data_IF_780977590672
#
_entry.id   IF_780977590672
#
_cell.length_a   1.000
_cell.length_b   1.000
_cell.length_c   1.000
_cell.angle_alpha   90.00
_cell.angle_beta   90.00
_cell.angle_gamma   90.00
#
_symmetry.space_group_name_H-M   'P 1'
#
loop_
_entity.id
_entity.type
_entity.pdbx_description
1 polymer ?
#
# COMPACT_ATOMS: atom_id res chain seq x y z
N UNK A 1 55.41 14.84 -3.79
CA UNK A 1 54.25 14.75 -2.74
C UNK A 1 53.21 15.23 -3.59
N UNK A 2 52.81 13.88 -3.88
CA UNK A 2 50.90 13.99 -4.84
C UNK A 2 49.79 13.76 -3.73
N UNK A 3 49.38 15.18 -3.74
CA UNK A 3 48.01 15.08 -3.08
C UNK A 3 46.33 14.28 -3.71
N UNK A 4 46.40 13.41 -3.48
CA UNK A 4 45.05 12.89 -3.53
C UNK A 4 43.89 13.69 -3.51
N UNK A 5 43.29 13.90 -4.27
CA UNK A 5 41.41 14.18 -4.09
C UNK A 5 40.97 13.12 -3.86
N UNK A 6 39.87 12.55 -2.83
CA UNK A 6 39.13 11.78 -3.00
C UNK A 6 38.00 12.18 -3.60
N UNK A 7 37.28 11.43 -4.62
CA UNK A 7 36.40 11.32 -5.59
C UNK A 7 35.04 10.25 -4.96
N UNK A 8 34.43 11.27 -4.40
CA UNK A 8 32.78 10.59 -3.92
C UNK A 8 32.13 10.35 -5.08
N UNK A 9 32.01 9.67 -5.76
CA UNK A 9 31.26 9.62 -6.61
C UNK A 9 29.85 8.73 -6.28
N UNK A 10 28.88 9.24 -5.81
CA UNK A 10 27.42 8.49 -6.80
C UNK A 10 27.54 7.09 -6.36
N UNK A 11 25.90 7.59 -5.03
CA UNK A 11 24.88 6.12 -4.65
C UNK A 11 24.38 6.24 -6.25
N UNK A 12 24.72 4.54 -6.79
CA UNK A 12 24.02 4.43 -7.82
C UNK A 12 22.76 3.74 -7.34
N UNK A 13 21.78 4.16 -8.29
CA UNK A 13 20.62 3.53 -8.21
C UNK A 13 20.33 2.28 -8.12
N UNK A 14 19.94 1.46 -6.93
CA UNK A 14 19.89 -0.12 -6.88
C UNK A 14 19.24 -0.11 -8.09
N UNK A 15 20.13 -0.93 -9.55
CA UNK A 15 19.98 -1.91 -10.18
C UNK A 15 19.31 -3.36 -9.32
N UNK A 16 17.90 -3.57 -9.59
CA UNK A 16 17.65 -5.40 -9.24
C UNK A 16 17.86 -6.10 -9.61
N UNK A 17 18.98 -7.26 -8.94
CA UNK A 17 19.43 -8.23 -8.91
C UNK A 17 18.61 -8.95 -9.75
N UNK A 18 19.15 -9.88 -10.85
CA UNK A 18 17.82 -10.88 -11.90
C UNK A 18 17.96 -11.77 -11.21
N UNK A 19 17.87 -13.00 -9.95
CA UNK A 19 17.45 -13.61 -9.35
C UNK A 19 17.04 -13.92 -8.19
N UNK A 20 16.23 -13.01 -7.17
CA UNK A 20 15.33 -12.92 -6.45
C UNK A 20 13.92 -12.23 -6.98
N UNK A 21 12.91 -13.34 -6.14
CA UNK A 21 11.29 -13.18 -6.11
C UNK A 21 11.06 -12.34 -5.14
N UNK A 22 10.78 -11.22 -5.43
CA UNK A 22 10.19 -10.14 -4.84
C UNK A 22 8.80 -10.26 -4.16
N UNK A 23 8.02 -10.54 -3.26
CA UNK A 23 6.43 -10.88 -3.29
C UNK A 23 5.87 -9.54 -2.02
N UNK A 24 4.91 -9.53 -1.84
CA UNK A 24 4.13 -8.82 -1.15
C UNK A 24 2.98 -9.80 -0.50
N UNK A 25 2.38 -9.01 0.29
CA UNK A 25 0.77 -9.66 0.91
C UNK A 25 -0.23 -9.65 0.00
N UNK A 26 -0.41 -8.64 -0.64
CA UNK A 26 -0.64 -8.17 -1.71
C UNK A 26 -0.75 -8.94 -3.16
N UNK A 27 0.44 -9.08 -3.49
CA UNK A 27 0.97 -10.12 -4.87
C UNK A 27 0.50 -11.33 -4.05
N UNK A 28 0.68 -12.19 -2.92
CA UNK A 28 0.79 -13.52 -2.55
C UNK A 28 -1.03 -13.89 -2.53
N UNK A 29 -1.98 -12.69 -1.88
CA UNK A 29 -3.46 -12.98 -2.09
C UNK A 29 -3.63 -12.92 -3.18
N UNK A 30 -3.38 -11.77 -4.48
CA UNK A 30 -3.69 -11.81 -5.53
C UNK A 30 -3.43 -13.07 -6.07
N UNK A 31 -2.45 -13.80 -5.95
CA UNK A 31 -2.43 -15.32 -6.59
C UNK A 31 -3.18 -16.16 -6.24
N UNK A 32 -3.08 -16.15 -5.18
CA UNK A 32 -4.02 -17.45 -4.29
C UNK A 32 -5.35 -17.19 -5.18
N UNK A 33 -5.81 -15.85 -5.18
CA UNK A 33 -7.07 -15.67 -5.84
C UNK A 33 -7.55 -15.78 -7.17
N UNK A 34 -6.57 -15.76 -7.81
CA UNK A 34 -6.70 -16.45 -9.06
C UNK A 34 -4.94 -15.93 -9.64
N UNK A 35 -4.05 -17.50 -10.32
CA UNK A 35 -2.52 -17.18 -10.48
C UNK A 35 -2.87 -16.26 -12.11
N UNK A 36 -3.76 -16.70 -13.25
CA UNK A 36 -3.71 -15.60 -14.05
C UNK A 36 -4.05 -14.41 -13.32
N UNK A 37 -4.77 -13.83 -13.25
CA UNK A 37 -4.98 -12.10 -12.12
C UNK A 37 -3.89 -11.83 -12.02
N UNK A 38 -2.90 -12.47 -11.51
CA UNK A 38 -1.16 -12.52 -10.76
C UNK A 38 -0.80 -12.34 -11.74
N UNK A 39 -0.22 -12.98 -12.93
CA UNK A 39 0.16 -13.06 -14.31
C UNK A 39 -0.16 -11.14 -14.78
N UNK A 40 -1.62 -11.48 -15.01
CA UNK A 40 -1.86 -9.56 -16.04
C UNK A 40 -1.60 -8.77 -15.02
N UNK A 41 -1.30 -8.51 -13.73
CA UNK A 41 -1.19 -7.67 -13.09
C UNK A 41 0.43 -7.54 -13.02
N UNK A 42 1.34 -8.18 -12.67
CA UNK A 42 2.55 -8.30 -12.04
C UNK A 42 3.72 -8.81 -12.74
N UNK A 43 3.18 -10.05 -13.95
CA UNK A 43 4.37 -10.57 -15.10
C UNK A 43 3.72 -9.50 -16.22
N UNK A 44 2.70 -9.84 -16.96
CA UNK A 44 2.51 -8.48 -18.50
C UNK A 44 1.81 -6.89 -17.84
N UNK A 45 2.36 -7.07 -16.82
CA UNK A 45 1.87 -5.26 -16.16
C UNK A 45 0.57 -4.70 -16.84
N UNK A 46 -0.03 -5.26 -17.19
CA UNK A 46 -1.62 -5.02 -17.71
C UNK A 46 -2.33 -3.83 -16.73
N UNK A 47 -2.75 -2.74 -17.55
CA UNK A 47 -3.09 -1.86 -17.12
C UNK A 47 -4.54 -2.20 -16.18
N UNK A 48 -4.59 -1.97 -14.66
CA UNK A 48 -5.88 -1.51 -14.04
C UNK A 48 -6.58 -0.38 -13.97
N UNK A 49 -7.49 -0.06 -14.09
CA UNK A 49 -8.33 1.09 -14.06
C UNK A 49 -8.38 1.43 -12.28
N UNK A 50 -8.02 2.82 -11.91
CA UNK A 50 -8.10 3.17 -10.52
C UNK A 50 -8.98 2.90 -10.09
N UNK A 51 -10.21 2.58 -9.45
CA UNK A 51 -11.44 2.33 -9.08
C UNK A 51 -11.98 3.30 -8.05
N UNK A 52 -13.26 3.86 -7.89
CA UNK A 52 -13.06 5.12 -7.16
C UNK A 52 -12.97 4.47 -5.40
N UNK A 53 -13.18 3.22 -5.19
CA UNK A 53 -13.20 2.59 -3.83
C UNK A 53 -11.45 2.65 -3.33
N UNK A 54 -10.34 2.41 -4.30
CA UNK A 54 -9.01 2.56 -4.44
C UNK A 54 -8.29 3.47 -3.70
N UNK A 55 -9.06 4.82 -4.63
CA UNK A 55 -8.48 6.15 -4.09
C UNK A 55 -8.96 6.61 -3.14
N UNK A 56 -10.09 6.22 -2.60
CA UNK A 56 -10.73 6.45 -1.51
C UNK A 56 -10.18 5.58 -0.36
N UNK A 57 -9.77 4.91 -0.48
CA UNK A 57 -9.45 3.99 0.87
C UNK A 57 -7.98 4.25 0.85
N UNK A 58 -6.77 4.33 -0.02
CA UNK A 58 -5.46 5.63 -0.04
C UNK A 58 -5.78 6.59 0.42
N UNK A 59 -6.80 7.63 0.22
CA UNK A 59 -6.80 8.62 0.94
C UNK A 59 -6.71 8.95 2.36
N UNK A 60 -7.60 7.84 2.87
CA UNK A 60 -8.23 7.61 4.02
C UNK A 60 -6.58 7.08 5.14
N UNK A 61 -6.10 6.29 4.15
CA UNK A 61 -4.59 5.64 4.60
C UNK A 61 -3.93 6.66 5.13
N UNK A 62 -3.53 7.43 3.98
CA UNK A 62 -2.30 8.53 3.86
C UNK A 62 -2.94 9.64 4.73
N UNK A 63 -4.12 10.16 5.52
CA UNK A 63 -4.90 11.09 6.34
C UNK A 63 -4.46 10.10 7.86
N UNK A 64 -4.93 9.06 7.92
CA UNK A 64 -4.07 8.42 9.23
C UNK A 64 -2.78 8.23 9.44
N UNK A 65 -1.74 7.90 8.36
CA UNK A 65 -0.62 7.71 8.40
C UNK A 65 -0.27 9.56 8.91
N UNK A 66 -0.70 10.53 8.16
CA UNK A 66 0.09 11.18 8.78
C UNK A 66 -0.39 12.07 10.01
N UNK A 67 -1.89 11.86 10.25
CA UNK A 67 -2.61 12.17 11.89
C UNK A 67 -1.61 11.26 12.79
N UNK A 68 -1.37 9.82 12.25
CA UNK A 68 -0.53 9.29 13.85
C UNK A 68 0.95 9.59 13.69
N UNK A 69 1.56 9.61 13.06
CA UNK A 69 3.43 10.33 12.50
C UNK A 69 3.64 11.59 13.27
N UNK A 70 2.84 12.02 13.81
CA UNK A 70 3.23 13.33 14.45
C UNK A 70 3.71 13.16 15.21
N UNK A 71 2.90 12.04 16.26
CA UNK A 71 3.90 11.20 17.53
C UNK A 71 4.08 12.45 18.79
N UNK A 72 2.62 13.05 19.03
CA UNK A 72 2.62 13.78 19.82
C UNK A 72 1.93 13.13 21.45
N UNK A 73 2.76 13.82 22.52
CA UNK A 73 1.87 13.19 23.70
C UNK A 73 0.54 13.33 24.09
N UNK A 74 -0.04 13.74 22.82
CA UNK A 74 -1.29 14.00 23.14
C UNK A 74 -2.31 13.57 22.17
N UNK A 75 -3.18 13.04 21.58
CA UNK A 75 -4.01 13.03 20.04
C UNK A 75 -4.08 14.32 19.44
N UNK A 76 -3.52 14.61 18.29
CA UNK A 76 -3.57 16.19 17.63
C UNK A 76 -5.03 15.99 17.22
N UNK A 77 -5.44 17.29 17.06
CA UNK A 77 -7.04 17.51 17.28
C UNK A 77 -7.68 16.84 15.55
N UNK A 78 -9.07 17.14 15.59
CA UNK A 78 -9.71 16.46 14.93
C UNK A 78 -9.44 17.09 13.13
N UNK A 79 -9.65 18.40 13.40
CA UNK A 79 -9.13 19.50 11.99
C UNK A 79 -7.61 18.55 11.41
N UNK A 80 -6.77 18.53 12.10
CA UNK A 80 -5.89 17.92 11.82
C UNK A 80 -5.92 16.67 10.76
N UNK A 81 -6.33 15.70 11.29
CA UNK A 81 -6.81 14.66 10.61
C UNK A 81 -7.82 15.26 9.03
N UNK A 82 -8.51 15.72 9.72
CA UNK A 82 -9.21 16.36 7.91
C UNK A 82 -8.55 17.29 7.08
N UNK A 83 -7.26 17.73 7.45
CA UNK A 83 -6.37 18.63 6.51
C UNK A 83 -5.58 17.68 5.74
N UNK A 84 -5.07 16.63 6.40
CA UNK A 84 -3.90 15.43 6.15
C UNK A 84 -5.45 15.01 4.67
N UNK A 85 -6.36 14.74 5.33
CA UNK A 85 -7.26 14.09 4.10
C UNK A 85 -7.39 15.04 2.72
N UNK A 86 -7.40 16.29 3.20
CA UNK A 86 -7.17 17.32 1.81
C UNK A 86 -6.04 17.19 1.34
N UNK A 87 -5.16 17.12 2.39
CA UNK A 87 -3.98 16.98 1.10
C UNK A 87 -3.58 16.10 0.44
N UNK A 88 -3.70 15.04 1.01
CA UNK A 88 -3.66 13.45 -0.14
C UNK A 88 -4.80 12.53 -0.23
N UNK A 89 -6.16 13.47 -0.65
CA UNK A 89 -6.90 13.30 -1.08
C UNK A 89 -6.48 13.09 -2.97
N UNK A 90 -7.13 11.98 -3.14
CA UNK A 90 -6.37 10.95 -4.77
C UNK A 90 -7.91 10.88 -5.44
N UNK A 91 -7.53 12.54 -6.36
CA UNK A 91 -9.06 12.30 -7.26
C UNK A 91 -9.02 11.37 -8.15
N UNK A 92 -8.13 11.04 -8.73
CA UNK A 92 -7.64 10.17 -9.92
C UNK A 92 -8.80 8.52 -10.10
N UNK A 93 -9.60 8.30 -8.91
CA UNK A 93 -10.32 7.25 -9.06
C UNK A 93 -11.78 7.77 -9.31
N UNK A 94 -11.99 8.79 -9.48
CA UNK A 94 -12.80 9.70 -9.78
C UNK A 94 -13.03 10.29 -10.79
N UNK A 95 -12.09 9.84 -11.58
CA UNK A 95 -12.20 10.38 -13.12
C UNK A 95 -13.44 10.18 -13.46
N UNK A 96 -14.40 11.13 -14.69
CA UNK A 96 -15.72 10.96 -15.14
C UNK A 96 -16.78 10.96 -13.90
N UNK A 97 -16.67 10.83 -12.73
CA UNK A 97 -17.80 10.83 -11.92
C UNK A 97 -18.28 12.74 -12.03
N UNK A 98 -19.15 13.19 -12.10
CA UNK A 98 -19.85 14.41 -11.75
C UNK A 98 -19.71 15.07 -10.06
N UNK A 99 -19.61 16.18 -10.32
CA UNK A 99 -18.98 16.77 -8.91
C UNK A 99 -19.57 16.55 -7.56
N UNK A 100 -21.05 16.72 -7.80
CA UNK A 100 -21.64 16.24 -6.17
C UNK A 100 -21.56 14.55 -6.13
N UNK A 101 -21.52 13.53 -6.96
CA UNK A 101 -20.77 12.63 -6.58
C UNK A 101 -19.28 12.30 -5.98
N UNK A 102 -18.71 12.99 -6.52
CA UNK A 102 -17.15 13.53 -5.88
C UNK A 102 -17.54 14.24 -4.81
N UNK A 103 -18.12 15.25 -4.34
CA UNK A 103 -18.52 15.64 -2.51
C UNK A 103 -18.85 14.72 -1.94
N UNK A 104 -20.02 13.56 -2.48
CA UNK A 104 -20.52 12.64 -1.44
C UNK A 104 -19.55 11.62 -1.15
N UNK A 105 -18.74 11.23 -2.18
CA UNK A 105 -17.16 10.22 -1.11
C UNK A 105 -16.24 11.10 -0.84
N UNK A 106 -16.02 12.47 -0.86
CA UNK A 106 -15.18 13.27 0.42
C UNK A 106 -15.91 13.23 1.41
N UNK A 107 -17.12 13.80 1.61
CA UNK A 107 -17.96 13.47 2.87
C UNK A 107 -17.49 12.56 3.28
N UNK A 108 -17.85 11.09 2.95
CA UNK A 108 -18.16 9.59 3.51
C UNK A 108 -16.72 9.72 4.26
N UNK A 109 -15.26 10.05 3.83
CA UNK A 109 -14.27 10.06 3.62
C UNK A 109 -14.08 10.72 5.24
N UNK A 110 -14.61 11.83 5.05
CA UNK A 110 -14.32 12.82 6.45
C UNK A 110 -15.43 12.35 7.92
N UNK A 111 -16.46 11.55 7.57
CA UNK A 111 -17.41 11.00 8.33
C UNK A 111 -16.65 9.92 8.93
N UNK A 112 -15.71 9.12 8.22
CA UNK A 112 -15.08 7.83 8.48
C UNK A 112 -14.14 8.31 9.82
N UNK A 113 -12.78 9.56 9.09
CA UNK A 113 -11.94 10.00 9.93
C UNK A 113 -12.35 10.47 11.13
N UNK A 114 -13.58 11.23 11.22
CA UNK A 114 -14.20 11.98 12.69
C UNK A 114 -14.58 10.94 13.33
N UNK A 115 -15.08 9.56 12.77
CA UNK A 115 -15.12 8.27 13.86
C UNK A 115 -14.57 7.70 14.47
N UNK A 116 -13.25 7.67 13.63
CA UNK A 116 -11.92 7.35 14.01
C UNK A 116 -11.11 7.76 15.00
N UNK A 117 -11.33 9.59 14.78
CA UNK A 117 -10.71 10.61 15.61
C UNK A 117 -11.55 10.29 17.22
N UNK A 118 -12.83 10.41 17.35
CA UNK A 118 -13.54 10.26 18.52
C UNK A 118 -13.57 9.07 18.94
N UNK A 119 -13.50 8.21 18.49
CA UNK A 119 -12.58 6.49 19.31
C UNK A 119 -11.35 6.80 19.92
N UNK A 120 -10.10 7.15 18.79
CA UNK A 120 -8.98 6.81 18.79
C UNK A 120 -8.44 7.99 20.32
N UNK A 121 -8.67 8.99 20.32
CA UNK A 121 -8.28 10.38 20.83
C UNK A 121 -8.39 10.00 22.46
N UNK A 122 -9.43 9.52 22.87
CA UNK A 122 -9.52 9.46 24.58
C UNK A 122 -8.70 8.28 25.01
N UNK A 123 -7.87 7.26 24.28
CA UNK A 123 -7.32 6.04 24.16
C UNK A 123 -6.14 6.37 23.75
N UNK A 124 -5.49 7.75 23.30
CA UNK A 124 -4.29 7.65 22.32
C UNK A 124 -3.22 7.28 23.23
N UNK A 125 -2.40 6.03 22.02
CA UNK A 125 -1.24 6.19 22.12
C UNK A 125 -0.49 6.56 21.20
N UNK A 126 0.81 7.08 21.88
CA UNK A 126 1.65 7.52 20.03
C UNK A 126 2.24 6.32 19.57
N UNK A 127 2.24 6.37 18.16
CA UNK A 127 2.59 5.54 17.52
C UNK A 127 4.18 5.72 17.93
N UNK A 128 4.84 4.27 17.67
CA UNK A 128 6.23 3.75 17.50
C UNK A 128 6.40 4.11 15.93
N UNK A 129 5.73 3.94 14.86
CA UNK A 129 6.44 3.65 13.33
C UNK A 129 4.99 3.80 13.08
N UNK A 130 5.08 4.71 11.62
CA UNK A 130 3.53 4.53 11.12
C UNK A 130 4.14 4.08 9.44
N UNK A 131 3.29 3.17 8.15
CA UNK A 131 3.48 3.16 7.38
C UNK A 131 5.50 2.37 6.89
N UNK A 132 5.51 1.90 8.13
CA UNK A 132 7.09 1.03 8.51
C UNK A 132 7.63 0.30 7.89
N UNK A 133 7.96 0.55 6.32
CA UNK A 133 8.47 -0.33 5.53
C UNK A 133 9.20 -1.29 6.24
N UNK A 134 9.54 -2.66 5.41
CA UNK A 134 10.26 -3.49 5.79
C UNK A 134 10.59 -4.83 4.59
N UNK A 135 11.63 -5.66 4.65
CA UNK A 135 11.96 -6.70 3.92
C UNK A 135 12.26 -7.92 4.39
N UNK A 136 11.58 -8.77 4.69
CA UNK A 136 11.57 -10.02 4.68
C UNK A 136 13.02 -10.88 3.93
N UNK A 137 13.63 -11.34 4.37
CA UNK A 137 14.27 -12.46 3.26
C UNK A 137 13.90 -13.79 3.90
N UNK A 138 13.28 -14.89 3.42
CA UNK A 138 12.55 -16.01 3.59
C UNK A 138 13.40 -17.09 3.39
N UNK A 139 14.63 -16.93 2.41
CA UNK A 139 15.77 -17.70 1.71
C UNK A 139 14.68 -18.35 0.55
N UNK A 140 16.02 -18.94 0.18
CA UNK A 140 15.60 -19.22 -1.26
C UNK A 140 15.56 -18.69 -2.59
N UNK A 141 15.83 -17.55 -2.35
CA UNK A 141 15.85 -16.35 -3.30
C UNK A 141 14.55 -15.70 -3.24
N UNK A 142 13.99 -16.14 -1.85
CA UNK A 142 12.45 -15.20 -1.74
C UNK A 142 12.57 -14.06 -0.76
N UNK A 143 11.77 -13.00 -1.13
CA UNK A 143 11.90 -11.76 -0.22
C UNK A 143 10.30 -11.61 -0.50
N UNK A 144 9.72 -10.96 1.14
CA UNK A 144 8.60 -10.55 1.29
C UNK A 144 8.74 -9.05 2.19
N UNK A 145 8.04 -7.89 0.73
CA UNK A 145 8.10 -6.76 1.12
C UNK A 145 6.70 -5.95 1.61
N UNK A 146 6.64 -5.11 2.38
CA UNK A 146 5.81 -4.28 2.80
C UNK A 146 5.55 -3.11 3.33
N UNK A 147 4.67 -2.61 3.76
CA UNK A 147 4.34 -1.57 5.19
C UNK A 147 3.48 -1.81 5.91
N UNK A 148 4.15 -1.92 7.66
CA UNK A 148 2.87 -1.99 8.30
C UNK A 148 2.14 -0.34 8.69
N UNK A 149 0.91 -0.12 8.77
CA UNK A 149 0.26 1.05 8.93
C UNK A 149 0.88 1.33 9.90
N UNK A 150 0.44 1.32 11.44
CA UNK A 150 0.80 1.50 12.64
C UNK A 150 0.98 0.45 13.70
N UNK A 151 2.22 0.45 14.06
CA UNK A 151 2.44 0.15 15.26
C UNK A 151 2.66 0.90 16.82
N UNK A 152 2.43 0.80 17.63
CA UNK A 152 2.01 1.42 19.20
C UNK A 152 2.50 0.21 20.41
N UNK A 153 2.77 0.71 21.17
CA UNK A 153 3.38 0.37 22.66
C UNK A 153 2.63 -0.21 23.18
N UNK A 154 2.45 -1.35 24.02
CA UNK A 154 1.32 -2.18 24.72
C UNK A 154 1.80 -1.95 26.13
N UNK A 155 1.05 -1.63 26.94
CA UNK A 155 1.06 -1.36 28.71
C UNK A 155 1.88 -2.02 29.18
N UNK A 156 2.27 -3.19 28.53
CA UNK A 156 3.16 -4.28 28.48
C UNK A 156 4.85 -3.34 28.47
N UNK A 157 4.77 -2.34 27.26
CA UNK A 157 6.19 -2.19 26.81
C UNK A 157 6.26 -2.84 25.61
N UNK A 158 5.73 -3.99 25.57
CA UNK A 158 5.88 -4.76 24.18
C UNK A 158 5.00 -4.23 23.13
N UNK A 159 4.72 -4.07 21.67
CA UNK A 159 4.31 -4.11 20.57
C UNK A 159 3.09 -4.33 20.48
N UNK A 160 2.03 -3.58 19.66
CA UNK A 160 0.96 -3.57 19.09
C UNK A 160 1.04 -3.04 17.54
N UNK A 161 0.01 -3.78 16.76
CA UNK A 161 0.13 -3.56 15.15
C UNK A 161 -1.38 -3.71 15.27
N UNK A 162 -1.53 -2.20 14.11
CA UNK A 162 -2.50 -2.14 13.74
C UNK A 162 -2.56 -1.96 11.68
N UNK A 163 -3.74 -2.62 10.82
CA UNK A 163 -3.76 -2.70 9.95
C UNK A 163 -4.99 -1.57 9.95
N UNK A 164 -4.81 -0.97 9.07
CA UNK A 164 -6.61 -0.19 8.20
C UNK A 164 -6.98 -1.00 7.81
N UNK A 165 -8.66 -0.93 7.30
CA UNK A 165 -9.30 -1.95 6.65
C UNK A 165 -10.50 -0.70 6.25
N UNK A 166 -10.65 -0.62 4.68
CA UNK A 166 -11.95 0.32 4.54
C UNK A 166 -13.00 -0.57 4.16
N UNK A 167 -13.12 -1.75 4.07
CA UNK A 167 -14.01 -2.57 3.38
C UNK A 167 -15.20 -2.11 4.67
N UNK A 168 -16.11 -2.52 4.09
CA UNK A 168 -17.92 -2.10 4.58
C UNK A 168 -17.88 -3.21 6.34
N UNK A 169 -17.29 -4.55 5.46
CA UNK A 169 -17.56 -5.75 6.24
C UNK A 169 -16.54 -6.12 7.22
N UNK A 170 -16.68 -6.18 8.55
CA UNK A 170 -15.54 -6.63 9.15
C UNK A 170 -15.46 -7.80 9.15
N UNK A 171 -14.07 -8.60 9.42
CA UNK A 171 -13.75 -9.91 9.35
C UNK A 171 -14.16 -10.41 10.80
N UNK A 172 -14.49 -11.53 11.26
CA UNK A 172 -14.49 -12.46 12.22
C UNK A 172 -13.23 -12.18 13.35
N UNK A 173 -13.02 -12.30 14.04
CA UNK A 173 -11.52 -13.13 14.91
C UNK A 173 -11.29 -14.25 14.05
N UNK A 174 -11.76 -15.25 14.03
CA UNK A 174 -11.14 -16.68 13.47
C UNK A 174 -10.82 -16.05 11.94
N UNK A 175 -11.19 -15.43 10.79
CA UNK A 175 -10.72 -14.56 9.64
C UNK A 175 -9.70 -14.04 10.38
N UNK A 176 -9.30 -13.16 11.13
CA UNK A 176 -8.15 -12.07 11.63
C UNK A 176 -7.32 -13.25 12.23
N UNK A 177 -7.27 -14.17 12.79
CA UNK A 177 -6.30 -15.02 13.26
C UNK A 177 -5.72 -15.75 11.94
N UNK A 178 -6.24 -16.03 10.84
CA UNK A 178 -5.32 -16.74 9.47
C UNK A 178 -5.32 -15.50 8.92
N UNK A 179 -5.14 -14.67 9.58
CA UNK A 179 -4.71 -13.64 8.21
C UNK A 179 -3.24 -13.79 8.05
N UNK A 180 -3.25 -14.16 6.61
CA UNK A 180 -1.66 -13.94 6.17
C UNK A 180 -0.84 -12.06 6.37
N UNK A 181 -1.11 -11.70 5.72
CA UNK A 181 -0.54 -10.17 6.38
C UNK A 181 -0.42 -9.50 7.86
N UNK A 182 -1.08 -10.06 8.71
CA UNK A 182 -0.63 -10.18 9.68
C UNK A 182 0.19 -10.77 10.41
N UNK A 183 0.26 -12.35 10.15
CA UNK A 183 1.32 -13.16 10.42
C UNK A 183 2.67 -12.82 9.32
N UNK A 184 2.87 -12.36 8.46
CA UNK A 184 3.71 -10.98 7.45
C UNK A 184 4.07 -9.69 8.77
N UNK A 185 3.46 -9.50 9.49
CA UNK A 185 3.80 -8.55 10.10
C UNK A 185 4.61 -8.43 11.46
N UNK A 186 3.76 -9.93 12.12
CA UNK A 186 4.38 -10.13 13.01
C UNK A 186 5.93 -10.74 12.86
N UNK A 187 6.18 -11.29 11.56
CA UNK A 187 7.33 -11.64 11.29
C UNK A 187 8.30 -10.52 11.14
N UNK A 188 8.15 -9.22 10.43
CA UNK A 188 8.54 -8.06 9.98
C UNK A 188 9.00 -7.20 11.45
N UNK A 189 8.06 -7.19 12.55
CA UNK A 189 8.56 -6.83 13.45
C UNK A 189 8.98 -7.79 14.59
N UNK A 190 9.39 -9.06 14.84
CA UNK A 190 10.51 -9.94 15.28
C UNK A 190 11.72 -9.35 14.58
N UNK A 191 11.90 -8.82 13.52
CA UNK A 191 13.09 -8.74 12.56
C UNK A 191 13.73 -6.99 12.96
N UNK A 192 12.49 -6.40 12.45
CA UNK A 192 12.46 -4.56 13.08
C UNK A 192 12.80 -4.20 14.11
N UNK A 193 12.64 -4.93 15.45
CA UNK A 193 12.17 -4.62 16.84
C UNK A 193 13.15 -5.66 17.90
N UNK A 194 13.41 -7.04 17.33
CA UNK A 194 13.37 -8.01 17.78
C UNK A 194 12.72 -8.45 18.54
N UNK A 195 11.50 -8.12 18.38
CA UNK A 195 10.64 -8.96 19.49
C UNK A 195 9.14 -8.97 18.44
N UNK A 196 8.56 -10.29 18.36
CA UNK A 196 7.41 -10.40 18.25
C UNK A 196 6.46 -9.04 19.02
N UNK A 197 5.04 -8.79 18.12
CA UNK A 197 4.23 -7.71 18.69
C UNK A 197 3.17 -9.00 20.32
N UNK A 198 2.75 -8.28 20.85
CA UNK A 198 1.57 -8.95 22.14
C UNK A 198 0.29 -9.15 21.22
N UNK A 199 -0.06 -8.38 20.55
CA UNK A 199 -1.11 -8.34 19.59
C UNK A 199 -0.79 -7.93 18.18
N UNK A 200 -1.84 -8.53 17.34
CA UNK A 200 -2.69 -7.70 15.85
C UNK A 200 -3.68 -7.51 15.90
N UNK A 201 -3.79 -6.53 14.85
CA UNK A 201 -5.01 -6.25 14.68
C UNK A 201 -6.06 -5.57 13.35
N UNK A 202 -6.94 -5.87 12.85
CA UNK A 202 -7.23 -5.14 11.69
C UNK A 202 -8.61 -4.38 12.52
N UNK A 203 -8.46 -2.74 11.81
CA UNK A 203 -9.11 -1.67 12.30
C UNK A 203 -9.93 -1.75 11.18
N UNK A 204 -11.82 -1.75 11.11
CA UNK A 204 -12.22 -1.42 9.78
C UNK A 204 -13.00 -0.46 10.00
N UNK A 205 -11.92 0.89 9.83
CA UNK A 205 -12.38 2.15 9.87
C UNK A 205 -13.93 2.58 9.44
N UNK A 206 -14.18 2.06 8.19
CA UNK A 206 -15.50 1.97 7.80
C UNK A 206 -16.90 1.80 9.06
N UNK A 207 -17.14 0.71 9.04
CA UNK A 207 -18.00 0.10 10.19
C UNK A 207 -17.23 0.99 11.63
N UNK A 208 -15.91 1.36 12.03
CA UNK A 208 -15.74 1.39 12.95
C UNK A 208 -15.30 0.32 14.08
N UNK A 209 -14.73 -0.44 13.49
CA UNK A 209 -14.82 -1.74 14.33
C UNK A 209 -13.41 -2.47 14.28
N UNK A 210 -12.83 -2.60 15.27
CA UNK A 210 -11.28 -3.39 15.39
C UNK A 210 -11.36 -4.36 16.37
N UNK A 211 -10.83 -5.65 15.64
CA UNK A 211 -11.10 -7.05 15.53
C UNK A 211 -9.30 -7.25 16.24
N UNK A 212 -9.30 -7.48 17.17
CA UNK A 212 -7.88 -7.92 17.52
C UNK A 212 -7.89 -9.69 18.03
N UNK A 213 -6.44 -10.26 17.74
CA UNK A 213 -6.05 -11.22 18.31
C UNK A 213 -4.81 -11.13 18.70
N UNK A 214 -4.66 -11.99 19.49
CA UNK A 214 -3.44 -12.37 20.38
C UNK A 214 -2.17 -12.82 19.65
N UNK A 215 -1.41 -12.52 19.90
CA UNK A 215 0.08 -13.08 18.82
C UNK A 215 0.22 -14.84 18.93
N UNK A 216 -0.15 -15.58 19.95
CA UNK A 216 -1.00 -16.55 19.83
C UNK A 216 -1.32 -17.08 18.76
N UNK A 217 -2.75 -16.62 18.84
CA UNK A 217 -3.38 -16.88 17.82
C UNK A 217 -3.03 -16.42 16.43
N UNK A 218 -2.40 -16.37 16.17
CA UNK A 218 -1.16 -15.87 14.55
C UNK A 218 -0.22 -17.38 14.54
N UNK A 219 -0.24 -18.01 13.01
CA UNK A 219 0.21 -18.72 12.85
C UNK A 219 1.55 -18.34 11.25
N UNK A 220 2.62 -17.87 12.09
CA UNK A 220 3.66 -17.22 11.11
C UNK A 220 4.04 -18.62 10.71
N UNK A 221 4.27 -19.93 10.95
CA UNK A 221 4.66 -21.26 10.20
C UNK A 221 4.20 -21.19 9.28
N UNK A 222 2.95 -21.26 9.46
CA UNK A 222 1.58 -21.40 8.06
C UNK A 222 2.11 -20.75 6.93
N UNK A 223 1.78 -19.54 7.40
CA UNK A 223 2.16 -18.25 6.89
C UNK A 223 3.37 -17.93 5.83
N UNK A 224 4.60 -18.40 6.20
CA UNK A 224 5.86 -18.83 6.22
C UNK A 224 5.72 -19.85 4.70
N UNK A 225 4.87 -21.46 5.26
CA UNK A 225 5.01 -21.94 4.00
C UNK A 225 4.29 -21.92 3.01
N UNK A 226 3.15 -21.26 3.15
CA UNK A 226 1.97 -20.31 2.27
C UNK A 226 2.64 -19.67 1.10
N UNK A 227 3.67 -18.48 1.54
CA UNK A 227 4.67 -18.01 0.64
C UNK A 227 5.48 -18.72 -0.55
N UNK A 228 6.18 -19.75 0.37
CA UNK A 228 6.85 -20.64 -0.22
C UNK A 228 6.32 -21.10 -1.47
N UNK A 229 5.32 -21.80 -1.14
CA UNK A 229 4.12 -22.33 -2.28
C UNK A 229 3.96 -21.50 -2.96
N UNK A 230 3.42 -20.38 -3.37
CA UNK A 230 3.08 -19.31 -4.19
C UNK A 230 4.74 -19.48 -5.11
N UNK A 231 5.38 -18.93 -3.98
CA UNK A 231 6.82 -18.67 -4.54
C UNK A 231 7.22 -19.72 -5.23
N UNK A 232 6.71 -20.75 -5.28
CA UNK A 232 7.34 -22.19 -6.12
C UNK A 232 6.35 -21.95 -7.57
N UNK A 233 5.29 -21.73 -7.53
CA UNK A 233 4.39 -22.11 -8.14
C UNK A 233 4.88 -21.37 -9.11
N UNK A 234 5.06 -19.44 -8.54
CA UNK A 234 5.17 -18.27 -9.65
C UNK A 234 6.50 -18.82 -10.39
N UNK A 235 7.05 -19.56 -10.28
CA UNK A 235 8.79 -19.51 -10.87
C UNK A 235 8.58 -20.82 -11.78
N UNK A 236 7.59 -21.65 -11.31
CA UNK A 236 7.06 -22.82 -11.91
C UNK A 236 6.65 -22.48 -13.60
N UNK A 237 5.70 -21.30 -13.47
CA UNK A 237 5.31 -20.09 -14.25
C UNK A 237 3.41 -20.78 -14.57
N UNK A 238 3.09 -21.30 -13.29
CA UNK A 238 1.63 -21.99 -12.86
C UNK A 238 0.60 -20.43 -12.93
N UNK A 239 0.10 -20.23 -14.12
CA UNK A 239 -0.50 -19.37 -14.24
C UNK A 239 -2.10 -19.52 -14.82
N UNK A 240 -3.01 -20.87 -13.98
CA UNK A 240 -4.04 -20.51 -14.60
C UNK A 240 -5.44 -20.68 -14.06
N UNK A 241 -6.10 -19.75 -14.79
CA UNK A 241 -6.98 -18.77 -14.22
C UNK A 241 -8.27 -20.16 -13.08
N UNK A 242 -8.51 -19.20 -12.27
CA UNK A 242 -9.48 -19.72 -10.69
C UNK A 242 -10.70 -18.98 -11.09
N UNK A 243 -11.26 -19.43 -11.87
CA UNK A 243 -13.06 -19.48 -11.94
C UNK A 243 -13.64 -18.86 -11.07
N UNK A 244 -14.04 -17.88 -10.56
CA UNK A 244 -14.85 -17.38 -8.99
C UNK A 244 -16.25 -16.39 -9.40
N UNK A 245 -17.38 -16.83 -8.57
CA UNK A 245 -18.40 -15.35 -8.20
C UNK A 245 -17.62 -13.97 -8.96
N UNK A 246 -16.80 -13.88 -8.37
CA UNK A 246 -16.17 -12.64 -8.54
C UNK A 246 -15.66 -12.04 -9.77
N UNK A 247 -15.20 -13.11 -10.70
CA UNK A 247 -14.83 -12.53 -12.34
C UNK A 247 -15.67 -11.55 -12.69
N UNK A 248 -17.17 -11.84 -12.78
CA UNK A 248 -17.79 -10.53 -13.52
C UNK A 248 -16.61 -9.30 -13.08
N UNK A 249 -16.27 -8.98 -12.06
CA UNK A 249 -15.72 -7.45 -11.80
C UNK A 249 -14.23 -7.50 -11.43
N UNK A 250 -13.68 -8.70 -12.44
CA UNK A 250 -12.14 -8.47 -12.69
C UNK A 250 -11.51 -7.91 -13.41
N UNK A 251 -10.51 -6.59 -13.17
CA UNK A 251 -10.23 -5.70 -14.34
C UNK A 251 -9.65 -6.57 -15.85
N UNK A 252 -9.36 -7.81 -15.59
CA UNK A 252 -8.73 -8.10 -17.26
C UNK A 252 -10.21 -9.29 -17.44
N UNK A 253 -11.15 -9.09 -17.08
CA UNK A 253 -12.29 -10.13 -17.60
C UNK A 253 -12.08 -9.92 -19.09
N UNK A 254 -12.19 -8.83 -20.07
CA UNK A 254 -11.90 -8.95 -21.33
C UNK A 254 -11.02 -10.04 -22.71
N UNK A 255 -9.89 -9.81 -21.20
CA UNK A 255 -8.23 -10.61 -21.88
C UNK A 255 -8.60 -12.25 -21.27
N UNK A 256 -9.35 -12.53 -20.50
CA UNK A 256 -9.37 -13.75 -19.82
C UNK A 256 -10.00 -14.97 -20.72
N UNK A 257 -9.20 -16.17 -21.04
CA UNK A 257 -9.86 -17.41 -21.71
C UNK A 257 -11.29 -18.39 -21.39
N UNK A 258 -11.93 -17.61 -19.77
CA UNK A 258 -12.62 -18.59 -19.25
C UNK A 258 -13.66 -17.71 -19.92
N UNK A 259 -13.66 -16.56 -20.48
CA UNK A 259 -14.89 -15.57 -21.10
C UNK A 259 -15.48 -15.88 -22.61
N UNK A 260 -14.56 -16.66 -23.60
CA UNK A 260 -14.43 -16.40 -24.71
C UNK A 260 -14.10 -15.12 -25.57
N UNK A 261 -13.01 -14.74 -25.92
CA UNK A 261 -12.86 -13.92 -26.65
C UNK A 261 -11.71 -13.88 -27.30
N UNK A 262 -11.17 -13.43 -28.36
CA UNK A 262 -9.65 -13.02 -28.44
C UNK A 262 -8.34 -12.48 -27.65
N UNK A 263 -7.83 -13.57 -27.20
CA UNK A 263 -7.20 -12.91 -26.34
C UNK A 263 -6.44 -11.17 -26.33
N UNK A 264 -5.82 -10.71 -25.90
CA UNK A 264 -6.21 -8.87 -25.22
C UNK A 264 -5.57 -8.73 -26.61
N UNK A 265 -6.48 -7.66 -27.05
CA UNK A 265 -6.28 -6.67 -28.35
C UNK A 265 -5.22 -5.52 -27.12
N UNK A 266 -4.08 -6.01 -27.68
CA UNK A 266 -2.95 -5.72 -27.33
C UNK A 266 -2.81 -3.90 -27.63
N UNK A 267 -3.43 -3.82 -29.00
CA UNK A 267 -3.82 -2.54 -29.14
C UNK A 267 -4.67 -1.61 -28.05
N UNK A 268 -5.55 -2.10 -27.02
CA UNK A 268 -6.03 -1.41 -26.23
C UNK A 268 -5.88 -1.51 -25.35
N UNK A 269 -4.78 -2.31 -24.89
CA UNK A 269 -4.16 -2.13 -23.90
C UNK A 269 -3.14 -0.91 -23.55
N UNK A 270 -2.07 -1.27 -24.75
CA UNK A 270 -1.29 -0.50 -25.20
C UNK A 270 -1.91 1.41 -25.05
N UNK A 271 -3.17 1.38 -25.75
CA UNK A 271 -3.63 2.55 -25.49
C UNK A 271 -3.90 3.59 -24.29
N UNK A 272 -4.63 2.52 -23.65
CA UNK A 272 -4.90 2.88 -21.89
C UNK A 272 -3.99 3.30 -21.50
N UNK A 273 -2.58 2.10 -21.74
CA UNK A 273 -1.32 2.81 -20.83
C UNK A 273 -0.71 3.70 -21.36
N UNK A 274 -0.60 4.21 -22.78
CA UNK A 274 -0.04 5.45 -23.51
C UNK A 274 -1.34 6.84 -22.60
N UNK A 275 -2.16 6.40 -22.72
CA UNK A 275 -3.19 7.44 -21.73
C UNK A 275 -2.52 7.90 -20.13
N UNK A 276 -2.32 6.85 -19.94
CA UNK A 276 -2.19 6.60 -18.06
C UNK A 276 -0.50 7.36 -18.24
N UNK A 277 0.02 6.91 -19.30
CA UNK A 277 1.86 7.71 -19.08
C UNK A 277 1.68 9.04 -19.15
N UNK A 278 0.63 9.41 -20.33
CA UNK A 278 0.39 11.06 -20.65
C UNK A 278 0.31 12.09 -19.39
N UNK A 279 -1.34 10.94 -18.47
CA UNK A 279 -2.04 11.55 -17.70
C UNK A 279 -0.47 12.18 -16.63
N UNK A 280 0.16 10.92 -16.58
CA UNK A 280 1.44 10.69 -15.17
C UNK A 280 2.13 11.80 -15.46
N UNK A 281 2.29 12.04 -16.72
CA UNK A 281 4.00 13.13 -17.32
C UNK A 281 3.56 14.34 -17.36
N UNK A 282 2.00 14.73 -16.99
CA UNK A 282 1.81 15.63 -17.21
C UNK A 282 1.45 16.44 -15.48
N UNK A 283 1.30 15.20 -14.81
CA UNK A 283 1.66 15.55 -13.36
C UNK A 283 2.40 15.89 -12.68
N UNK A 284 3.66 15.09 -13.25
CA UNK A 284 4.75 15.24 -13.09
C UNK A 284 5.64 16.94 -13.17
N UNK A 285 5.08 17.30 -14.86
CA UNK A 285 5.07 18.20 -15.27
C UNK A 285 5.12 19.51 -14.37
N UNK A 286 3.43 19.42 -14.22
CA UNK A 286 3.27 20.28 -13.01
C UNK A 286 3.56 21.04 -12.27
N UNK A 287 4.22 19.45 -11.37
CA UNK A 287 4.83 19.38 -10.44
C UNK A 287 6.19 19.85 -10.60
N UNK A 288 6.85 19.53 -11.18
CA UNK A 288 8.06 20.43 -11.61
C UNK A 288 7.83 21.77 -12.45
N UNK A 289 7.14 22.36 -12.68
CA UNK A 289 6.61 23.53 -12.45
C UNK A 289 6.53 24.21 -11.36
N UNK A 290 5.57 24.06 -10.09
CA UNK A 290 5.26 24.34 -9.09
C UNK A 290 6.50 24.30 -8.29
N UNK A 291 7.84 23.35 -8.31
CA UNK A 291 8.95 22.95 -7.77
C UNK A 291 9.77 24.23 -8.23
N UNK A 292 10.20 24.50 -9.21
CA UNK A 292 10.63 25.79 -10.04
C UNK A 292 10.23 26.64 -9.95
N UNK A 293 8.89 27.03 -9.57
CA UNK A 293 8.60 28.37 -9.04
C UNK A 293 8.78 28.31 -7.91
N UNK A 294 8.83 27.65 -7.00
CA UNK A 294 9.08 27.86 -5.07
C UNK A 294 10.97 28.08 -5.14
N UNK A 295 11.56 27.34 -6.04
CA UNK A 295 12.96 27.91 -6.45
C UNK A 295 13.41 28.92 -6.35
N UNK A 296 12.58 29.53 -7.67
CA UNK A 296 12.80 30.98 -8.40
C UNK A 296 12.34 32.19 -6.92
N UNK A 297 11.37 31.89 -6.35
CA UNK A 297 10.56 32.41 -5.51
C UNK A 297 11.38 33.06 -3.67
N UNK A 298 12.24 31.40 -3.59
CA UNK A 298 13.76 31.47 -2.94
C UNK A 298 15.12 32.16 -3.18
N UNK A 299 15.71 31.49 -4.23
CA UNK A 299 16.86 32.02 -4.34
C UNK A 299 17.04 33.05 -5.67
N UNK A 300 16.21 33.68 -6.16
CA UNK A 300 15.72 34.74 -7.41
C UNK A 300 15.40 34.40 -8.26
N UNK A 301 15.07 35.24 -9.57
CA UNK A 301 14.48 34.85 -10.96
C UNK A 301 15.77 34.38 -11.70
N UNK A 302 16.92 34.07 -11.50
CA UNK A 302 18.15 33.60 -12.06
C UNK A 302 18.67 32.63 -11.94
N UNK A 303 18.11 32.10 -10.78
CA UNK A 303 19.02 30.92 -10.42
C UNK A 303 18.58 29.43 -11.18
N UNK A 304 19.35 28.86 -11.58
CA UNK A 304 19.23 27.63 -11.94
C UNK A 304 19.73 26.45 -11.43
N UNK A 305 18.82 25.68 -11.29
CA UNK A 305 18.97 24.07 -10.42
C UNK A 305 19.26 23.43 -11.56
N UNK A 306 20.52 22.77 -11.78
CA UNK A 306 21.13 21.95 -12.15
C UNK A 306 20.86 20.37 -11.44
N UNK A 307 20.27 19.56 -12.07
CA UNK A 307 19.45 18.28 -11.81
C UNK A 307 20.25 17.19 -12.03
N UNK A 308 21.38 16.71 -11.97
CA UNK A 308 22.28 15.63 -12.65
C UNK A 308 21.16 14.65 -12.70
N UNK A 309 21.12 14.03 -13.82
CA UNK A 309 20.33 12.78 -14.88
C UNK A 309 20.90 11.24 -14.03
#
# INVERSE_FOLDING_TARGET
MTSTVVDHQGQGVCKPDPTGLRLSFSRVDTYRSCPLKFRFAYVDELPSQPGPHLSWGSSIHAALEAWWDQKLPQPPPESSLLQALYDHWDDEGFAGMARDEKITWYRHAQDVLRRHHARYAPVYVPAVATEQWFELDLGNDVTVVGSIDHVQRTPSGGLGIVDWKTNRKAKTRQQVSGSLQLAIYTLAAAQLWGTEPDWVALDFVVPGLRVQVDRADIDTAQALADIREVATDIRAERFEPTPTALCPWCDWRAACPVFEGEGPDVTAVAVVELQRLRRRSQRDQARIAQLEQLVRDRLGQDATVEIAG
#
